data_IF_223945771493
#
_entry.id   IF_223945771493
#
_cell.length_a   1.000
_cell.length_b   1.000
_cell.length_c   1.000
_cell.angle_alpha   90.00
_cell.angle_beta   90.00
_cell.angle_gamma   90.00
#
_symmetry.space_group_name_H-M   'P 1'
#
loop_
_entity.id
_entity.type
_entity.pdbx_description
1 polymer ?
#
# COMPACT_ATOMS: atom_id res chain seq x y z
N UNK A 1 36.42 -75.98 -25.17
CA UNK A 1 34.84 -75.60 -25.62
C UNK A 1 34.27 -75.03 -25.03
N UNK A 2 34.08 -73.93 -25.91
CA UNK A 2 33.20 -72.87 -25.01
C UNK A 2 32.24 -72.23 -24.14
N UNK A 3 33.02 -71.67 -23.51
CA UNK A 3 32.39 -70.25 -22.74
C UNK A 3 31.47 -69.74 -22.67
N UNK A 4 30.66 -69.27 -22.27
CA UNK A 4 29.72 -68.20 -22.22
C UNK A 4 30.29 -67.17 -21.58
N UNK A 5 30.32 -65.93 -22.03
CA UNK A 5 30.47 -64.65 -21.44
C UNK A 5 29.24 -64.33 -20.82
N UNK A 6 29.00 -63.54 -19.81
CA UNK A 6 27.82 -62.95 -19.53
C UNK A 6 27.86 -61.86 -18.96
N UNK A 7 26.85 -60.94 -20.03
CA UNK A 7 27.03 -59.76 -19.78
C UNK A 7 25.91 -58.66 -19.00
N UNK A 8 26.76 -58.28 -17.57
CA UNK A 8 26.25 -57.95 -16.81
C UNK A 8 25.34 -56.33 -17.09
N UNK A 9 24.41 -55.68 -17.80
CA UNK A 9 23.96 -55.08 -17.99
C UNK A 9 23.67 -54.13 -16.43
N UNK A 10 24.48 -53.16 -16.28
CA UNK A 10 24.12 -52.55 -14.89
C UNK A 10 23.32 -51.15 -15.28
N UNK A 11 21.72 -51.62 -15.30
CA UNK A 11 20.77 -49.79 -15.07
C UNK A 11 21.12 -49.21 -14.25
N UNK A 12 21.57 -48.06 -14.79
CA UNK A 12 22.03 -47.04 -13.93
C UNK A 12 20.55 -45.86 -13.48
N UNK A 13 19.97 -46.07 -12.69
CA UNK A 13 18.71 -45.59 -12.37
C UNK A 13 19.10 -43.98 -12.12
N UNK A 14 18.92 -43.22 -12.84
CA UNK A 14 19.18 -41.45 -12.63
C UNK A 14 17.82 -41.49 -11.84
N UNK A 15 18.67 -41.17 -10.35
CA UNK A 15 17.34 -40.17 -9.85
C UNK A 15 17.43 -39.24 -9.97
N UNK A 16 16.38 -38.42 -10.59
CA UNK A 16 15.70 -36.94 -11.02
C UNK A 16 15.61 -36.50 -9.75
N UNK A 17 16.41 -35.51 -8.96
CA UNK A 17 16.29 -34.78 -8.21
C UNK A 17 15.49 -33.78 -8.68
N UNK A 18 14.47 -33.92 -8.74
CA UNK A 18 13.04 -32.26 -8.62
C UNK A 18 13.59 -31.62 -7.78
N UNK A 19 14.02 -30.30 -8.08
CA UNK A 19 14.19 -29.41 -7.28
C UNK A 19 12.77 -28.90 -6.99
N UNK A 20 12.41 -29.44 -5.90
CA UNK A 20 10.81 -28.73 -5.11
C UNK A 20 11.91 -27.06 -4.96
N UNK A 21 10.84 -26.28 -6.08
CA UNK A 21 11.23 -24.97 -5.39
C UNK A 21 10.49 -24.49 -3.93
N UNK A 22 10.85 -24.03 -3.53
CA UNK A 22 10.39 -23.64 -2.07
C UNK A 22 8.53 -23.14 -2.30
N UNK A 23 8.05 -23.46 -2.00
CA UNK A 23 6.48 -23.27 -1.53
C UNK A 23 6.56 -22.21 -0.65
N UNK A 24 6.10 -20.70 -1.10
CA UNK A 24 6.51 -19.76 -0.02
C UNK A 24 6.56 -18.07 -0.33
N UNK A 25 7.13 -17.78 -1.39
CA UNK A 25 6.85 -16.73 -1.94
C UNK A 25 5.84 -16.87 -3.14
N UNK A 26 4.54 -16.27 -2.23
CA UNK A 26 3.41 -15.48 -2.63
C UNK A 26 3.81 -14.60 -2.73
N UNK A 27 4.11 -13.71 -4.33
CA UNK A 27 3.93 -12.30 -4.63
C UNK A 27 3.13 -11.33 -3.81
N UNK A 28 2.28 -11.05 -3.19
CA UNK A 28 1.06 -10.21 -3.14
C UNK A 28 0.58 -9.72 -4.75
N UNK A 29 -0.76 -10.23 -4.88
CA UNK A 29 -0.90 -9.82 -6.15
C UNK A 29 -0.94 -8.28 -7.01
N UNK A 30 -0.64 -8.24 -7.58
CA UNK A 30 0.46 -6.31 -8.19
C UNK A 30 -0.67 -5.30 -7.71
N UNK A 31 -1.70 -5.42 -8.17
CA UNK A 31 -2.82 -4.44 -7.60
C UNK A 31 -2.85 -4.30 -5.76
N UNK A 32 -2.70 -5.32 -5.21
CA UNK A 32 -1.84 -5.10 -3.58
C UNK A 32 -0.84 -4.34 -3.22
N UNK A 33 0.04 -4.53 -4.45
CA UNK A 33 1.20 -3.69 -4.07
C UNK A 33 1.44 -2.63 -4.88
N UNK A 34 0.64 -1.81 -5.41
CA UNK A 34 0.78 -0.70 -6.10
C UNK A 34 -0.41 0.21 -5.30
N UNK A 35 -1.56 -0.27 -4.80
CA UNK A 35 -2.30 0.29 -3.96
C UNK A 35 -1.43 0.23 -2.24
N UNK A 36 -0.64 -0.09 -1.83
CA UNK A 36 0.61 -0.25 -0.71
C UNK A 36 1.38 1.06 -1.22
N UNK A 37 1.69 0.90 -2.50
CA UNK A 37 2.77 2.18 -2.56
C UNK A 37 1.76 3.68 -2.74
N UNK A 38 0.75 3.56 -3.10
CA UNK A 38 -0.23 4.81 -3.59
C UNK A 38 -0.65 5.09 -1.98
N UNK A 39 -0.67 4.49 -1.18
CA UNK A 39 -0.79 4.65 0.90
C UNK A 39 0.32 5.45 1.26
N UNK A 40 1.67 4.45 0.79
CA UNK A 40 3.06 4.79 1.61
C UNK A 40 2.98 6.11 0.96
N UNK A 41 3.22 6.44 -0.22
CA UNK A 41 3.67 7.76 -0.76
C UNK A 41 2.39 8.58 -0.38
N UNK A 42 1.17 8.22 -0.80
CA UNK A 42 0.34 9.50 0.86
C UNK A 42 0.84 10.01 1.96
N UNK A 43 0.90 8.87 2.78
CA UNK A 43 1.44 8.91 4.04
C UNK A 43 2.57 10.47 4.06
N UNK A 44 3.90 9.90 2.70
CA UNK A 44 4.93 10.77 2.96
C UNK A 44 4.53 12.21 2.38
N UNK A 45 3.71 11.95 1.56
CA UNK A 45 3.29 13.76 1.03
C UNK A 45 2.24 13.95 2.18
N UNK A 46 1.41 13.81 2.98
CA UNK A 46 0.59 14.18 4.31
C UNK A 46 1.48 14.84 5.02
N UNK A 47 2.96 13.77 5.58
CA UNK A 47 3.56 14.04 6.57
C UNK A 47 4.41 15.80 6.04
N UNK A 48 4.92 16.20 4.79
CA UNK A 48 5.44 17.01 4.41
C UNK A 48 4.05 18.35 4.27
N UNK A 49 3.07 18.22 4.37
CA UNK A 49 2.10 18.99 3.52
C UNK A 49 0.87 19.36 4.38
N UNK A 50 0.47 18.45 5.12
CA UNK A 50 -1.12 18.51 5.91
C UNK A 50 -0.79 18.53 7.00
N UNK A 51 -0.16 17.25 7.92
CA UNK A 51 -0.20 17.40 9.16
C UNK A 51 0.16 18.08 10.16
N UNK A 52 0.54 19.15 10.20
CA UNK A 52 0.41 20.10 10.81
C UNK A 52 -0.58 20.72 10.99
N UNK A 53 -2.19 20.79 10.02
CA UNK A 53 -3.11 21.21 10.32
C UNK A 53 -3.84 20.21 10.58
N UNK A 54 -3.72 19.15 10.34
CA UNK A 54 -4.95 17.79 10.01
C UNK A 54 -4.17 16.99 11.01
N UNK A 55 -3.26 16.88 12.00
CA UNK A 55 -2.35 15.84 12.33
C UNK A 55 -1.93 14.65 12.14
N UNK A 56 -1.35 14.24 12.35
CA UNK A 56 -0.20 13.09 12.32
C UNK A 56 -0.86 11.95 11.67
N UNK A 57 -1.96 11.27 11.51
CA UNK A 57 -2.86 10.52 11.74
C UNK A 57 -4.46 10.75 10.97
N UNK A 58 -4.73 11.48 10.35
CA UNK A 58 -5.31 11.98 9.88
C UNK A 58 -6.81 12.90 10.96
N UNK A 59 -5.98 12.59 12.08
CA UNK A 59 -7.12 12.80 12.99
C UNK A 59 -6.79 14.61 13.61
N UNK A 60 -8.22 14.86 13.82
CA UNK A 60 -8.51 16.43 13.67
C UNK A 60 -7.30 16.90 15.05
N UNK A 61 -6.67 18.26 14.84
CA UNK A 61 -6.28 18.89 15.95
C UNK A 61 -7.26 20.38 15.80
N UNK A 62 -7.10 21.55 16.92
CA UNK A 62 -7.67 22.15 17.10
C UNK A 62 -7.64 23.43 15.89
N UNK A 63 -7.21 23.64 15.02
CA UNK A 63 -7.42 24.05 13.66
C UNK A 63 -8.27 23.82 12.76
N UNK A 64 -8.53 22.20 12.42
CA UNK A 64 -8.77 21.78 11.04
C UNK A 64 -9.61 20.40 11.53
N UNK A 65 -10.70 19.95 10.68
CA UNK A 65 -11.71 19.14 10.68
C UNK A 65 -10.96 17.38 10.49
N UNK A 66 -11.34 16.79 11.33
CA UNK A 66 -10.91 15.22 11.44
C UNK A 66 -11.32 15.08 10.05
N UNK A 67 -10.56 14.28 9.25
CA UNK A 67 -10.48 13.34 7.92
C UNK A 67 -10.56 12.07 8.04
N UNK A 68 -10.72 11.44 9.10
CA UNK A 68 -11.19 9.93 9.19
C UNK A 68 -12.21 9.90 9.54
N UNK A 69 -13.23 10.91 10.03
CA UNK A 69 -14.57 11.02 10.09
C UNK A 69 -15.63 10.48 8.73
N UNK A 70 -16.08 9.42 9.01
CA UNK A 70 -16.62 8.73 7.98
C UNK A 70 -17.94 9.49 7.05
N UNK A 71 -18.54 10.42 7.84
CA UNK A 71 -19.52 11.46 7.62
C UNK A 71 -19.02 12.81 7.13
N UNK A 72 -17.52 12.68 6.79
CA UNK A 72 -16.74 13.65 6.39
C UNK A 72 -16.29 12.93 4.96
N UNK A 73 -16.35 12.19 4.61
CA UNK A 73 -15.91 11.21 3.45
C UNK A 73 -16.28 12.38 2.15
N UNK A 74 -14.93 12.62 1.42
CA UNK A 74 -14.93 13.50 0.33
C UNK A 74 -15.02 12.24 -1.18
N UNK A 75 -15.33 12.11 -2.23
CA UNK A 75 -15.29 11.58 -3.64
C UNK A 75 -13.55 11.97 -3.35
N UNK A 76 -12.74 11.42 -4.57
CA UNK A 76 -11.81 11.67 -4.92
C UNK A 76 -11.59 13.02 -5.78
N UNK A 77 -12.74 13.04 -6.60
CA UNK A 77 -12.95 14.46 -7.52
C UNK A 77 -12.64 15.58 -6.48
N UNK A 78 -14.19 15.28 -5.31
CA UNK A 78 -13.79 16.37 -4.54
C UNK A 78 -12.82 17.59 -3.66
N UNK A 79 -12.42 15.95 -3.07
CA UNK A 79 -11.21 15.43 -2.43
C UNK A 79 -9.86 16.61 -2.90
N UNK A 80 -9.81 16.06 -4.24
CA UNK A 80 -8.53 17.12 -5.56
C UNK A 80 -9.05 18.39 -5.75
N UNK A 81 -10.43 19.10 -5.89
CA UNK A 81 -10.85 20.00 -6.01
C UNK A 81 -10.13 21.03 -4.85
N UNK A 82 -10.73 20.59 -3.44
CA UNK A 82 -10.72 21.46 -2.17
C UNK A 82 -8.94 21.21 -2.18
N UNK A 83 -8.00 20.42 -2.45
CA UNK A 83 -6.77 20.76 -2.06
C UNK A 83 -6.10 21.60 -2.87
N UNK A 84 -6.80 21.18 -4.49
CA UNK A 84 -5.51 22.23 -5.06
C UNK A 84 -6.21 23.62 -5.26
N UNK A 85 -7.49 23.87 -5.18
CA UNK A 85 -8.30 24.90 -5.20
C UNK A 85 -8.56 25.97 -3.64
N UNK A 86 -8.02 25.15 -2.75
CA UNK A 86 -7.94 25.38 -0.64
C UNK A 86 -9.59 25.74 -0.84
N UNK A 87 -9.65 26.54 0.38
CA UNK A 87 -11.14 27.29 0.72
C UNK A 87 -10.57 28.64 1.92
N UNK A 88 -9.70 29.61 1.28
CA UNK A 88 -9.07 30.89 2.23
C UNK A 88 -9.81 30.90 3.04
N UNK A 89 -11.03 30.85 2.53
CA UNK A 89 -12.88 31.70 4.38
C UNK A 89 -12.40 30.54 5.24
N UNK A 90 -12.19 29.71 4.99
CA UNK A 90 -11.56 28.39 5.88
C UNK A 90 -9.89 28.19 6.40
N UNK A 91 -9.12 29.04 6.19
CA UNK A 91 -8.46 29.34 6.71
C UNK A 91 -7.25 27.96 5.76
N UNK A 92 -7.54 27.77 4.90
CA UNK A 92 -7.05 26.40 3.99
C UNK A 92 -6.51 26.86 2.35
N UNK A 93 -5.17 26.78 2.50
CA UNK A 93 -4.59 27.29 1.06
C UNK A 93 -4.46 26.27 0.20
N UNK A 94 -4.45 27.19 -0.81
CA UNK A 94 -4.42 26.14 -2.61
C UNK A 94 -2.86 25.42 -2.55
N UNK A 95 -3.37 24.11 -2.71
CA UNK A 95 -2.01 22.90 -3.24
C UNK A 95 -1.37 23.08 -4.31
N UNK A 96 -2.04 23.66 -5.42
CA UNK A 96 -1.80 23.23 -6.64
C UNK A 96 -0.72 23.69 -8.03
N UNK A 97 0.27 24.48 -7.32
CA UNK A 97 1.72 25.00 -7.09
C UNK A 97 2.92 23.98 -6.61
N UNK A 98 2.33 23.20 -5.53
CA UNK A 98 3.15 22.37 -5.11
C UNK A 98 2.85 20.79 -4.89
N UNK A 99 1.77 20.37 -5.17
CA UNK A 99 1.47 19.19 -5.30
C UNK A 99 0.83 19.13 -7.03
N UNK A 100 1.03 17.82 -7.50
CA UNK A 100 0.50 17.39 -8.69
C UNK A 100 -0.98 16.80 -8.38
N UNK A 101 -1.74 16.44 -9.20
CA UNK A 101 -2.71 15.48 -9.15
C UNK A 101 -2.76 14.25 -8.75
N UNK A 102 -1.39 13.63 -8.82
CA UNK A 102 -1.04 12.38 -8.58
C UNK A 102 -1.00 12.04 -7.28
N UNK A 103 -0.12 13.21 -6.63
CA UNK A 103 -0.03 13.19 -5.06
C UNK A 103 -0.64 13.64 -4.54
N UNK A 104 -2.09 14.81 -4.70
CA UNK A 104 -3.40 14.78 -4.34
C UNK A 104 -4.16 13.10 -4.18
N UNK A 105 -4.24 12.38 -5.59
CA UNK A 105 -4.87 11.51 -5.51
C UNK A 105 -3.96 10.03 -4.31
N UNK A 106 -2.83 10.14 -4.44
CA UNK A 106 -1.79 9.51 -3.26
C UNK A 106 -2.32 9.78 -1.70
N UNK A 107 -2.49 11.17 -1.20
CA UNK A 107 -2.81 11.57 -0.31
C UNK A 107 -4.37 10.98 0.21
N UNK A 108 -5.49 11.31 -0.61
CA UNK A 108 -6.71 10.66 -0.63
C UNK A 108 -6.39 9.07 -0.19
N UNK A 109 -5.78 8.43 -0.97
CA UNK A 109 -5.89 7.26 -0.86
C UNK A 109 -5.06 6.87 0.51
N UNK A 110 -4.48 7.66 1.13
CA UNK A 110 -3.86 7.03 2.62
C UNK A 110 -5.03 7.37 3.40
N UNK A 111 -5.69 8.43 3.28
CA UNK A 111 -6.73 9.33 4.10
C UNK A 111 -7.96 8.57 4.37
N UNK A 112 -8.29 8.06 3.06
CA UNK A 112 -9.10 6.78 2.86
C UNK A 112 -8.88 5.37 3.58
N UNK A 113 -7.78 4.85 3.39
CA UNK A 113 -7.50 3.98 4.45
C UNK A 113 -7.36 4.07 5.96
N UNK A 114 -6.90 5.43 6.64
CA UNK A 114 -7.29 5.88 8.01
C UNK A 114 -8.83 5.95 8.09
N UNK A 115 -9.68 6.55 7.42
CA UNK A 115 -10.73 6.75 6.90
C UNK A 115 -11.95 5.33 7.67
N UNK A 116 -11.59 4.22 6.37
CA UNK A 116 -12.26 3.04 6.93
C UNK A 116 -11.38 2.27 7.63
N UNK A 117 -10.59 2.42 8.56
CA UNK A 117 -9.70 1.85 9.94
C UNK A 117 -9.16 0.54 9.48
N UNK A 118 -8.66 0.34 8.34
CA UNK A 118 -7.86 -0.90 7.83
C UNK A 118 -6.26 -0.15 7.59
N UNK A 119 -5.78 0.88 8.19
CA UNK A 119 -4.33 1.46 8.05
C UNK A 119 -4.16 1.94 9.52
N UNK A 120 -3.71 1.15 10.27
CA UNK A 120 -3.47 1.59 11.89
C UNK A 120 -2.59 2.81 12.11
N UNK A 121 -2.90 3.76 12.77
CA UNK A 121 -1.69 4.18 13.06
C UNK A 121 -0.19 4.78 12.40
N UNK A 122 0.40 5.45 12.22
CA UNK A 122 1.82 5.24 11.95
C UNK A 122 2.38 5.29 10.35
N UNK A 123 3.42 4.51 10.62
CA UNK A 123 3.87 4.64 9.08
C UNK A 123 3.69 3.20 8.28
N UNK A 124 3.14 3.13 7.29
CA UNK A 124 2.91 2.28 6.41
C UNK A 124 3.95 0.74 6.17
N UNK A 125 5.05 1.37 6.17
CA UNK A 125 6.31 0.07 6.50
C UNK A 125 6.73 -0.73 7.65
N UNK A 126 5.42 0.20 8.74
CA UNK A 126 5.98 -0.69 10.11
C UNK A 126 4.73 -1.22 10.88
N UNK A 127 3.84 -0.77 10.08
CA UNK A 127 2.73 -1.05 10.73
C UNK A 127 1.77 -2.20 10.25
N UNK A 128 2.30 -3.00 9.24
CA UNK A 128 1.73 -4.09 8.96
C UNK A 128 2.26 -5.42 10.51
N UNK A 129 1.86 -6.38 9.64
CA UNK A 129 2.15 -8.12 10.64
C UNK A 129 3.45 -8.02 11.44
N UNK A 130 3.98 -8.46 12.10
CA UNK A 130 4.89 -8.59 12.67
C UNK A 130 6.00 -7.55 12.68
N UNK A 131 5.29 -5.78 12.45
CA UNK A 131 6.38 -4.45 12.39
C UNK A 131 6.97 -4.47 10.83
N UNK A 132 6.25 -5.10 10.02
CA UNK A 132 6.72 -5.62 8.86
C UNK A 132 5.56 -3.91 8.12
N UNK A 133 5.75 -3.90 6.36
CA UNK A 133 4.37 -3.36 5.53
C UNK A 133 3.21 -3.72 5.63
N UNK A 134 2.44 -2.73 5.53
CA UNK A 134 0.75 -2.84 5.92
C UNK A 134 0.38 -3.89 4.70
N UNK A 135 -0.13 -4.45 4.28
CA UNK A 135 -1.18 -5.41 3.81
C UNK A 135 -2.23 -4.62 3.35
N UNK A 136 -2.98 -4.54 2.07
CA UNK A 136 -4.10 -4.25 1.63
C UNK A 136 -5.19 -5.07 2.13
N UNK A 137 -6.56 -5.23 3.04
CA UNK A 137 -7.25 -5.87 2.73
C UNK A 137 -7.57 -6.38 1.32
N UNK A 138 -8.19 -7.55 1.15
CA UNK A 138 -8.86 -8.03 0.22
C UNK A 138 -9.87 -7.84 -0.29
N UNK A 139 -9.54 -6.60 -1.78
CA UNK A 139 -11.05 -6.53 -2.27
C UNK A 139 -11.19 -5.10 -1.74
N UNK A 140 -10.31 -4.43 -0.84
CA UNK A 140 -10.44 -2.44 -0.74
C UNK A 140 -9.99 -1.78 -2.04
N UNK A 141 -11.01 -1.30 -2.47
CA UNK A 141 -10.85 -0.50 -3.73
C UNK A 141 -9.28 0.64 -3.77
N UNK A 142 -8.73 0.99 -2.65
CA UNK A 142 -7.97 1.84 -2.00
C UNK A 142 -8.40 3.50 -2.83
N UNK A 143 -9.87 3.61 -2.93
CA UNK A 143 -10.13 4.77 -3.26
C UNK A 143 -11.32 5.31 -3.60
#
# INVERSE_FOLDING_TARGET
MFGAAGVLLMTAMVWSLHDAAPLGAQSAPAASSAIYQDVYNGWKWWHVYCYRCHGTNAIAVATAPDLIDPNRRLSPAAFLKIVRDGSPEKGKQAWDKLLDNKQIAQIHTYVRARSDKVLPPGRPDEVGPKGGPWVPPAGWPGR
#
